data_IF_154054477263
#
_entry.id   IF_154054477263
#
_cell.length_a   1.000
_cell.length_b   1.000
_cell.length_c   1.000
_cell.angle_alpha   90.00
_cell.angle_beta   90.00
_cell.angle_gamma   90.00
#
_symmetry.space_group_name_H-M   'P 1'
#
loop_
_entity.id
_entity.type
_entity.pdbx_description
1 polymer ?
#
# COMPACT_ATOMS: atom_id res chain seq x y z
N UNK A 1 9.81 -19.29 5.75
CA UNK A 1 8.68 -19.19 5.34
C UNK A 1 7.53 -19.96 4.49
N UNK A 2 6.60 -20.56 4.63
CA UNK A 2 6.01 -21.02 3.86
C UNK A 2 4.79 -20.79 3.94
N UNK A 3 4.14 -19.88 4.52
CA UNK A 3 2.83 -19.20 4.82
C UNK A 3 3.30 -17.86 4.86
N UNK A 4 2.02 -16.75 3.89
CA UNK A 4 2.27 -15.42 4.22
C UNK A 4 1.17 -14.84 4.74
N UNK A 5 0.79 -13.26 5.20
CA UNK A 5 0.20 -12.66 5.97
C UNK A 5 0.14 -11.89 5.04
N UNK A 6 -1.02 -11.23 5.55
CA UNK A 6 -1.13 -9.69 4.61
C UNK A 6 -2.55 -8.80 5.27
N UNK A 7 -1.95 -7.78 5.25
CA UNK A 7 -2.96 -6.62 5.58
C UNK A 7 -4.14 -6.39 4.51
N UNK A 8 -5.25 -6.63 4.85
CA UNK A 8 -6.06 -6.28 3.33
C UNK A 8 -7.03 -5.26 3.42
N UNK A 9 -6.42 -3.72 2.61
CA UNK A 9 -7.81 -2.77 2.91
C UNK A 9 -9.22 -2.83 2.04
N UNK A 10 -8.82 -3.29 0.95
CA UNK A 10 -9.90 -3.40 -0.01
C UNK A 10 -9.19 -2.25 -1.10
N UNK A 11 -7.98 -1.76 -1.12
CA UNK A 11 -7.29 -1.08 -1.79
C UNK A 11 -6.51 -1.81 -2.95
N UNK A 12 -6.46 -1.63 -4.11
CA UNK A 12 -5.61 -2.16 -5.43
C UNK A 12 -4.19 -2.79 -5.24
N UNK A 13 -3.72 -1.89 -4.03
CA UNK A 13 -1.96 -2.40 -3.74
C UNK A 13 -2.26 -3.96 -3.16
N UNK A 14 -3.14 -3.87 -1.94
CA UNK A 14 -3.04 -4.54 -1.00
C UNK A 14 -4.08 -6.32 -1.87
N UNK A 15 -4.71 -5.54 -3.04
CA UNK A 15 -5.42 -7.00 -3.40
C UNK A 15 -4.78 -7.49 -4.61
N UNK A 16 -3.56 -6.67 -5.05
CA UNK A 16 -2.40 -7.24 -6.10
C UNK A 16 -1.46 -8.25 -5.44
N UNK A 17 -1.19 -7.74 -3.66
CA UNK A 17 -0.13 -8.26 -3.77
C UNK A 17 -0.60 -9.91 -2.81
N UNK A 18 -2.29 -9.55 -2.46
CA UNK A 18 -2.79 -11.11 -2.07
C UNK A 18 -3.53 -11.72 -3.32
N UNK A 19 -3.58 -11.64 -4.52
CA UNK A 19 -3.67 -12.11 -5.78
C UNK A 19 -1.83 -12.75 -5.86
N UNK A 20 -0.75 -12.03 -6.15
CA UNK A 20 0.14 -13.14 -6.07
C UNK A 20 0.60 -13.75 -5.38
N UNK A 21 0.28 -13.25 -4.07
CA UNK A 21 0.67 -14.68 -2.75
C UNK A 21 -0.10 -16.13 -3.20
N UNK A 22 -1.07 -15.22 -4.00
CA UNK A 22 -1.81 -16.85 -4.05
C UNK A 22 -1.55 -17.98 -5.04
N UNK A 23 -1.47 -16.86 -6.54
CA UNK A 23 -0.76 -17.50 -7.30
C UNK A 23 0.51 -18.44 -7.60
N UNK A 24 1.19 -17.55 -6.57
CA UNK A 24 2.95 -18.36 -6.33
C UNK A 24 2.46 -19.32 -5.40
N UNK A 25 2.05 -19.00 -3.74
CA UNK A 25 1.90 -20.09 -2.93
C UNK A 25 0.56 -20.70 -2.54
N UNK A 26 -0.67 -20.66 -3.54
CA UNK A 26 -1.68 -21.26 -3.11
C UNK A 26 -2.41 -21.05 -2.39
N UNK A 27 -3.85 -20.96 -2.02
CA UNK A 27 -4.97 -20.09 -1.21
C UNK A 27 -4.70 -20.72 0.08
N UNK A 28 -3.94 -22.20 0.64
CA UNK A 28 -4.13 -22.26 2.03
C UNK A 28 -2.84 -21.89 2.81
N UNK A 29 -1.72 -21.16 1.91
CA UNK A 29 -0.43 -20.71 2.70
C UNK A 29 -0.81 -19.18 2.70
N UNK A 30 -1.89 -18.75 2.44
CA UNK A 30 -2.02 -17.29 2.06
C UNK A 30 -3.42 -17.12 3.33
N UNK A 31 -2.95 -16.19 3.96
CA UNK A 31 -3.92 -15.54 5.28
C UNK A 31 -4.27 -13.80 5.37
N UNK A 32 -5.29 -13.42 4.59
CA UNK A 32 -5.34 -12.19 4.80
C UNK A 32 -6.52 -11.47 5.98
N UNK A 33 -6.11 -9.90 6.84
CA UNK A 33 -6.55 -9.46 7.68
C UNK A 33 -7.06 -8.53 7.20
N UNK A 34 -8.14 -8.28 7.64
CA UNK A 34 -9.17 -6.77 7.69
C UNK A 34 -8.80 -6.00 8.99
N UNK A 35 -7.63 -4.73 9.20
CA UNK A 35 -8.03 -4.16 9.87
C UNK A 35 -8.83 -2.64 10.21
N UNK A 36 -9.91 -3.05 9.89
CA UNK A 36 -10.98 -1.77 10.46
C UNK A 36 -10.55 -0.63 10.95
N UNK A 37 -10.80 0.71 11.22
CA UNK A 37 -11.24 1.51 11.70
C UNK A 37 -12.64 2.27 11.55
N UNK A 38 -12.92 3.60 12.39
CA UNK A 38 -14.24 3.97 12.07
C UNK A 38 -14.29 5.14 11.01
N UNK A 39 -12.97 4.94 10.01
CA UNK A 39 -12.82 5.94 8.94
C UNK A 39 -12.90 4.55 7.54
N UNK A 40 -12.80 3.54 7.98
CA UNK A 40 -13.05 2.26 7.18
C UNK A 40 -14.26 2.55 5.95
N UNK A 41 -14.57 2.94 5.15
CA UNK A 41 -15.59 2.71 3.81
C UNK A 41 -16.56 1.47 3.66
N UNK A 42 -17.32 1.47 3.79
CA UNK A 42 -18.09 0.13 4.40
C UNK A 42 -17.81 -0.51 2.72
N UNK A 43 -17.90 0.54 1.56
CA UNK A 43 -17.14 0.02 0.08
C UNK A 43 -16.09 -1.20 0.29
N UNK A 44 -14.99 -0.12 0.75
CA UNK A 44 -13.40 -0.99 0.99
C UNK A 44 -13.83 -2.53 1.64
N UNK A 45 -14.40 -2.44 2.92
CA UNK A 45 -14.89 -4.00 3.34
C UNK A 45 -15.59 -4.80 2.53
N UNK A 46 -16.06 -4.76 1.88
CA UNK A 46 -17.02 -5.09 0.59
C UNK A 46 -16.10 -5.49 -0.94
N UNK A 47 -15.25 -4.84 -0.86
CA UNK A 47 -14.33 -5.09 -1.72
C UNK A 47 -13.57 -6.25 -1.13
N UNK A 48 -12.74 -6.26 -0.33
CA UNK A 48 -11.78 -7.24 0.15
C UNK A 48 -12.70 -8.35 0.23
N UNK A 49 -13.51 -8.44 1.20
CA UNK A 49 -14.89 -9.85 1.34
C UNK A 49 -14.85 -10.26 -0.29
N UNK A 50 -15.20 -9.52 -1.18
CA UNK A 50 -15.22 -10.26 -2.64
C UNK A 50 -13.84 -10.49 -2.95
N UNK A 51 -12.37 -9.83 -2.70
CA UNK A 51 -11.43 -10.39 -3.18
C UNK A 51 -11.16 -11.90 -2.42
N UNK A 52 -11.70 -11.67 -1.00
CA UNK A 52 -11.32 -13.27 -0.16
C UNK A 52 -11.88 -13.86 -0.64
N UNK A 53 -13.40 -14.24 -0.91
CA UNK A 53 -14.03 -14.85 -1.85
C UNK A 53 -13.59 -15.39 -3.13
N UNK A 54 -13.22 -14.52 -3.83
CA UNK A 54 -13.09 -15.02 -5.17
C UNK A 54 -11.53 -15.58 -5.15
N UNK A 55 -10.30 -15.02 -4.29
CA UNK A 55 -9.02 -15.89 -3.90
C UNK A 55 -9.51 -17.21 -2.90
N UNK A 56 -10.34 -17.49 -2.61
CA UNK A 56 -10.56 -18.43 -1.39
C UNK A 56 -9.57 -18.73 -0.62
N UNK A 57 -9.20 -17.89 -0.19
CA UNK A 57 -7.95 -17.73 0.74
C UNK A 57 -8.85 -17.48 2.12
N UNK A 58 -7.53 -17.71 3.46
CA UNK A 58 -8.02 -17.56 4.74
C UNK A 58 -7.97 -16.11 4.81
N UNK A 59 -9.04 -15.36 5.61
CA UNK A 59 -9.36 -14.43 6.39
C UNK A 59 -9.58 -14.40 7.47
N UNK A 60 -9.19 -12.88 8.56
CA UNK A 60 -10.21 -12.83 9.80
C UNK A 60 -10.30 -10.78 9.52
N UNK A 61 -10.83 -10.79 10.68
CA UNK A 61 -11.45 -9.29 10.40
C UNK A 61 -11.04 -8.67 12.57
N UNK A 62 -9.96 -7.84 12.41
CA UNK A 62 -9.95 -7.22 14.04
C UNK A 62 -10.05 -5.60 13.74
N UNK A 63 -10.65 -5.18 14.29
CA UNK A 63 -11.20 -4.09 14.48
C UNK A 63 -10.28 -3.17 15.34
N UNK A 64 -9.52 -2.28 14.53
CA UNK A 64 -8.51 -1.37 15.77
C UNK A 64 -9.33 0.03 16.27
N UNK A 65 -10.25 -0.03 16.38
CA UNK A 65 -10.95 1.46 16.76
C UNK A 65 -10.94 1.29 18.34
N UNK A 66 -11.09 0.43 18.79
CA UNK A 66 -10.90 0.25 20.45
C UNK A 66 -9.27 0.90 20.69
N UNK A 67 -8.79 0.23 20.32
CA UNK A 67 -6.86 0.01 20.56
C UNK A 67 -6.94 1.71 20.34
N UNK A 68 -7.21 2.41 18.93
CA UNK A 68 -6.82 3.66 18.68
C UNK A 68 -7.79 4.13 19.48
N UNK A 69 -8.99 4.36 20.09
CA UNK A 69 -9.33 5.08 21.16
C UNK A 69 -8.67 5.20 22.48
N UNK A 70 -8.08 4.40 22.87
CA UNK A 70 -7.24 3.78 23.81
C UNK A 70 -6.02 4.82 24.04
N UNK A 71 -5.02 4.90 22.74
CA UNK A 71 -3.97 5.82 22.56
C UNK A 71 -4.35 6.77 22.68
N UNK A 72 -5.12 7.41 21.66
CA UNK A 72 -5.86 8.68 21.99
C UNK A 72 -5.86 9.27 23.40
N UNK A 73 -6.38 8.46 23.92
CA UNK A 73 -7.19 9.13 25.55
C UNK A 73 -5.87 9.09 26.24
N UNK A 74 -5.26 7.91 26.56
CA UNK A 74 -3.57 7.74 26.67
C UNK A 74 -2.85 9.05 26.76
N UNK A 75 -2.31 9.51 24.77
CA UNK A 75 -1.66 10.56 25.05
C UNK A 75 -2.18 12.12 25.08
N UNK A 76 -3.53 11.82 25.51
CA UNK A 76 -4.52 13.36 24.93
C UNK A 76 -3.51 14.28 26.38
N UNK A 77 -3.06 13.53 27.30
CA UNK A 77 -2.41 14.85 28.28
C UNK A 77 -1.15 15.36 27.95
N UNK A 78 -0.43 14.64 26.62
CA UNK A 78 0.80 14.45 26.46
C UNK A 78 0.56 16.24 25.07
N UNK A 79 -0.23 15.48 24.89
CA UNK A 79 -0.66 16.49 23.32
C UNK A 79 -1.52 18.01 23.77
N UNK A 80 -1.52 18.37 24.81
CA UNK A 80 -1.88 19.38 25.57
C UNK A 80 -2.57 20.39 24.61
N UNK A 81 -3.55 19.55 24.26
CA UNK A 81 -4.89 20.87 23.42
C UNK A 81 -3.94 20.61 22.18
N UNK A 82 -3.20 20.49 21.46
CA UNK A 82 -2.72 20.17 20.31
C UNK A 82 -4.22 19.82 19.36
N UNK A 83 -4.19 20.63 17.72
CA UNK A 83 -4.96 19.83 17.18
C UNK A 83 -4.64 18.48 16.07
N UNK A 84 -5.50 17.75 16.11
CA UNK A 84 -5.50 17.12 15.25
C UNK A 84 -4.45 16.88 13.85
N UNK A 85 -3.78 15.99 13.19
CA UNK A 85 -3.21 16.11 12.28
C UNK A 85 -2.38 14.41 11.69
N UNK A 86 -0.98 14.64 11.03
CA UNK A 86 -0.85 13.26 10.72
C UNK A 86 -0.36 12.29 11.73
N UNK A 87 -0.26 12.57 13.34
CA UNK A 87 0.17 12.01 14.33
C UNK A 87 -1.11 10.81 14.34
N UNK A 88 -2.34 11.43 14.42
CA UNK A 88 -3.71 10.57 14.70
C UNK A 88 -3.72 9.60 13.12
N UNK A 89 -3.23 9.76 12.21
CA UNK A 89 -3.08 8.61 11.27
C UNK A 89 -2.37 8.10 11.32
N UNK A 90 -1.33 8.60 11.18
CA UNK A 90 -0.14 7.50 11.66
C UNK A 90 0.09 6.16 12.94
N UNK A 91 -1.05 7.21 14.19
CA UNK A 91 -1.42 5.96 15.03
C UNK A 91 -1.86 4.38 14.36
N UNK A 92 -2.93 5.15 13.72
CA UNK A 92 -4.08 3.53 12.72
C UNK A 92 -2.97 3.21 12.37
N UNK A 93 -1.95 3.20 11.19
CA UNK A 93 -1.13 2.10 10.57
C UNK A 93 -0.49 1.63 11.42
N UNK A 94 0.30 2.87 12.35
CA UNK A 94 1.15 1.89 13.75
C UNK A 94 0.45 0.36 14.33
N UNK A 95 -1.06 0.71 14.54
CA UNK A 95 -1.68 -0.05 15.48
C UNK A 95 -1.67 -1.52 14.63
N UNK A 96 -1.97 -0.90 13.17
CA UNK A 96 -2.01 -2.54 12.19
C UNK A 96 -1.16 -3.06 12.12
N UNK A 97 0.00 -2.32 11.71
CA UNK A 97 1.39 -2.66 11.49
C UNK A 97 2.29 -3.88 13.07
N UNK A 98 1.54 -3.14 14.05
CA UNK A 98 1.89 -4.32 15.53
C UNK A 98 0.62 -5.36 15.26
N UNK A 99 -0.12 -5.63 15.08
CA UNK A 99 -1.59 -6.27 14.81
C UNK A 99 -0.80 -7.60 14.15
N UNK A 100 -0.52 -7.23 12.51
CA UNK A 100 0.23 -7.88 11.75
C UNK A 100 1.21 -8.27 11.84
N UNK A 101 2.13 -7.68 12.70
CA UNK A 101 3.69 -8.46 12.82
C UNK A 101 3.15 -9.44 14.44
N UNK A 102 2.45 -9.25 15.42
CA UNK A 102 2.00 -10.04 16.12
C UNK A 102 1.26 -11.91 15.56
N UNK A 103 0.57 -11.39 14.29
CA UNK A 103 0.31 -12.27 14.08
C UNK A 103 1.23 -13.43 13.29
N UNK A 104 1.92 -12.06 12.66
CA UNK A 104 3.20 -12.99 11.83
C UNK A 104 4.11 -14.13 12.71
N UNK A 105 4.48 -13.12 14.00
CA UNK A 105 5.25 -14.16 14.54
C UNK A 105 4.42 -15.06 15.34
N UNK A 106 3.30 -14.64 15.41
CA UNK A 106 2.82 -16.11 16.30
C UNK A 106 2.30 -17.60 15.56
N UNK A 107 2.34 -17.05 14.19
CA UNK A 107 2.15 -18.05 13.68
C UNK A 107 3.18 -18.61 12.45
N UNK A 108 4.52 -17.62 12.72
CA UNK A 108 5.32 -18.14 11.82
C UNK A 108 5.51 -17.89 10.33
N UNK A 109 4.57 -16.81 10.24
CA UNK A 109 4.24 -16.61 8.83
C UNK A 109 5.02 -15.38 8.02
N UNK A 110 5.48 -14.69 7.16
CA UNK A 110 6.36 -14.03 6.77
C UNK A 110 5.13 -12.83 6.84
N UNK A 111 4.96 -11.25 7.15
CA UNK A 111 3.99 -10.61 6.79
C UNK A 111 4.67 -9.86 5.48
N UNK A 112 3.65 -9.77 4.65
CA UNK A 112 4.03 -9.14 3.31
C UNK A 112 3.18 -7.55 3.62
N UNK A 113 4.56 -6.41 2.84
CA UNK A 113 3.87 -5.26 2.71
C UNK A 113 3.32 -5.03 1.26
N UNK A 114 2.53 -4.02 1.23
CA UNK A 114 1.53 -3.41 0.21
C UNK A 114 2.11 -2.13 -0.24
N UNK A 115 3.45 -1.23 -0.05
CA UNK A 115 3.61 -0.54 -0.68
C UNK A 115 4.28 -0.24 -2.00
N UNK A 116 3.48 0.55 -2.85
CA UNK A 116 4.46 0.81 -4.24
C UNK A 116 5.42 1.40 -4.52
N UNK A 117 6.12 1.97 -5.67
CA UNK A 117 7.60 2.36 -5.89
C UNK A 117 7.01 4.00 -6.00
N UNK A 118 6.05 4.59 -6.42
CA UNK A 118 5.31 5.80 -6.35
C UNK A 118 5.16 6.50 -4.57
N UNK A 119 4.52 5.26 -4.16
CA UNK A 119 4.17 5.85 -2.54
C UNK A 119 5.41 5.75 -1.59
N UNK A 120 6.91 4.92 -1.71
CA UNK A 120 7.58 4.57 -1.51
C UNK A 120 8.98 5.77 -1.91
N UNK A 121 8.88 6.45 -3.05
CA UNK A 121 9.80 7.29 -3.56
C UNK A 121 9.33 8.67 -3.20
N UNK A 122 8.21 9.10 -2.78
CA UNK A 122 7.80 9.95 -2.00
C UNK A 122 7.40 10.33 -0.75
N UNK A 123 7.41 8.92 0.01
CA UNK A 123 7.48 9.01 1.54
C UNK A 123 6.22 9.01 1.87
N UNK A 124 5.43 8.98 0.83
CA UNK A 124 3.75 8.35 0.91
C UNK A 124 3.10 6.67 1.80
N UNK A 125 4.01 6.90 2.85
CA UNK A 125 4.12 6.28 4.38
C UNK A 125 4.53 5.88 5.22
N UNK A 126 3.49 5.39 6.25
CA UNK A 126 4.02 5.43 7.80
C UNK A 126 5.24 4.24 8.46
N UNK A 127 6.85 4.99 8.72
CA UNK A 127 7.54 4.20 9.50
C UNK A 127 6.94 3.16 10.43
N UNK A 128 7.17 1.95 10.09
CA UNK A 128 6.60 1.08 11.61
C UNK A 128 5.05 1.20 11.13
N UNK A 129 4.16 1.19 10.19
CA UNK A 129 3.10 1.36 9.81
C UNK A 129 3.27 -0.24 8.89
N UNK A 130 2.24 0.93 8.28
CA UNK A 130 1.88 0.49 6.69
C UNK A 130 3.49 -0.65 6.11
N UNK A 131 4.65 0.37 6.56
CA UNK A 131 6.21 -0.46 5.76
C UNK A 131 5.86 -1.60 6.79
N UNK A 132 5.60 -2.22 7.73
CA UNK A 132 6.16 -3.35 8.58
C UNK A 132 5.38 -4.37 7.63
N UNK A 133 7.01 -5.11 7.26
CA UNK A 133 6.84 -6.95 6.88
C UNK A 133 8.57 -7.36 6.42
N UNK A 134 8.24 -8.21 6.07
CA UNK A 134 9.69 -8.92 6.00
C UNK A 134 9.82 -8.75 4.33
N UNK A 135 8.93 -8.74 3.18
CA UNK A 135 8.92 -8.36 1.83
C UNK A 135 8.03 -7.69 1.25
N UNK A 136 8.18 -7.14 0.07
CA UNK A 136 7.28 -6.40 -0.78
C UNK A 136 7.64 -6.77 -2.09
N UNK A 137 6.36 -7.34 -2.60
CA UNK A 137 6.32 -7.76 -3.62
C UNK A 137 6.04 -7.05 -4.84
N UNK A 138 5.48 -5.84 -4.12
CA UNK A 138 5.29 -4.46 -5.64
C UNK A 138 6.11 -3.36 -5.11
N UNK A 139 6.90 -3.57 -4.70
CA UNK A 139 7.99 -2.08 -3.94
C UNK A 139 8.58 -1.46 -5.11
N UNK A 140 8.95 -2.18 -6.34
CA UNK A 140 9.63 -1.14 -7.54
C UNK A 140 8.30 -1.23 -8.43
N UNK A 141 7.21 -1.74 -8.40
CA UNK A 141 5.89 -1.21 -8.95
C UNK A 141 5.84 0.12 -9.07
N UNK A 142 5.44 1.11 -10.42
CA UNK A 142 4.95 2.30 -10.39
C UNK A 142 3.32 1.86 -10.15
N UNK A 143 2.65 3.24 -8.98
CA UNK A 143 1.09 2.66 -9.46
C UNK A 143 0.39 2.49 -10.81
N UNK A 144 1.13 3.49 -11.66
CA UNK A 144 0.00 3.32 -13.02
C UNK A 144 0.31 1.83 -13.63
N UNK A 145 1.44 1.08 -13.37
CA UNK A 145 1.91 -0.07 -13.82
C UNK A 145 0.84 -1.36 -13.41
N UNK A 146 0.72 -0.99 -11.73
CA UNK A 146 0.52 -1.56 -10.98
C UNK A 146 -1.81 -1.98 -11.82
N UNK A 147 -2.31 -1.06 -12.12
CA UNK A 147 -3.35 -0.83 -12.38
C UNK A 147 -3.41 -2.44 -13.61
N UNK A 148 -2.28 -1.66 -14.98
CA UNK A 148 -2.28 -2.48 -15.70
C UNK A 148 -2.17 -3.84 -15.95
N UNK A 149 -1.38 -4.33 -14.33
CA UNK A 149 -1.10 -5.62 -13.90
C UNK A 149 -2.09 -6.43 -13.84
N UNK A 150 -3.32 -5.46 -12.62
CA UNK A 150 -4.69 -6.34 -12.21
C UNK A 150 -5.46 -6.32 -13.43
N UNK A 151 -5.64 -5.59 -14.78
CA UNK A 151 -6.52 -5.83 -15.32
C UNK A 151 -5.91 -7.11 -16.03
N UNK A 152 -4.38 -6.90 -15.92
CA UNK A 152 -3.64 -7.96 -17.45
C UNK A 152 -3.90 -9.53 -16.40
N UNK A 153 -3.87 -9.78 -15.51
CA UNK A 153 -4.42 -10.35 -14.39
C UNK A 153 -5.62 -11.25 -14.02
N UNK A 154 -6.60 -10.53 -14.48
CA UNK A 154 -7.95 -10.37 -14.61
C UNK A 154 -8.36 -10.83 -16.17
N UNK A 155 -7.53 -10.79 -17.04
CA UNK A 155 -7.54 -11.33 -18.06
C UNK A 155 -7.35 -12.34 -18.81
N UNK A 156 -5.86 -12.43 -17.79
CA UNK A 156 -5.46 -14.07 -18.41
C UNK A 156 -4.61 -15.01 -17.05
N UNK A 157 -4.40 -16.07 -16.99
CA UNK A 157 -4.19 -16.80 -16.54
C UNK A 157 -3.40 -18.39 -16.87
N UNK A 158 -1.83 -17.88 -16.23
CA UNK A 158 -0.64 -18.70 -16.99
C UNK A 158 -0.90 -20.28 -16.05
N UNK A 159 -0.57 -21.09 -16.45
CA UNK A 159 -0.16 -22.74 -15.94
C UNK A 159 -0.26 -22.58 -14.65
N UNK A 160 1.71 -21.75 -14.38
CA UNK A 160 2.31 -21.86 -12.76
C UNK A 160 1.53 -21.83 -11.85
N UNK A 161 0.22 -20.18 -12.27
CA UNK A 161 -0.42 -19.65 -11.07
C UNK A 161 -1.53 -20.73 -10.71
N UNK A 162 -1.19 -21.01 -9.22
CA UNK A 162 -2.17 -21.76 -8.22
C UNK A 162 -3.43 -21.40 -7.93
N UNK A 163 -3.48 -19.74 -8.32
CA UNK A 163 -4.83 -19.01 -7.77
C UNK A 163 -5.65 -19.30 -9.12
N UNK A 164 -7.28 -18.49 -8.77
CA UNK A 164 -8.25 -19.14 -9.45
C UNK A 164 -8.12 -18.13 -11.02
N UNK A 165 -8.69 -18.49 -12.34
CA UNK A 165 -8.62 -18.95 -13.17
C UNK A 165 -10.45 -16.89 -13.42
N UNK A 166 -10.11 -16.38 -14.12
CA UNK A 166 -11.15 -15.32 -14.19
C UNK A 166 -10.88 -14.34 -13.66
N UNK A 167 -12.19 -13.54 -13.28
CA UNK A 167 -11.70 -12.17 -12.86
C UNK A 167 -11.60 -12.56 -11.00
N UNK A 168 -10.55 -12.43 -10.58
CA UNK A 168 -9.89 -12.45 -9.25
C UNK A 168 -10.23 -10.88 -8.58
N UNK A 169 -9.87 -9.80 -9.16
CA UNK A 169 -9.68 -8.61 -8.47
C UNK A 169 -11.10 -8.11 -8.98
N UNK A 170 -11.87 -7.82 -7.86
CA UNK A 170 -12.94 -6.58 -8.44
C UNK A 170 -12.74 -5.51 -8.91
N UNK A 171 -13.90 -5.43 -9.62
CA UNK A 171 -13.22 -4.02 -10.45
C UNK A 171 -13.87 -2.58 -9.59
N UNK A 172 -15.11 -2.79 -8.90
CA UNK A 172 -15.16 -1.67 -7.94
C UNK A 172 -13.59 -1.40 -7.34
N UNK A 173 -12.35 -2.29 -6.77
CA UNK A 173 -10.94 -1.58 -6.55
C UNK A 173 -10.43 -1.18 -8.05
N UNK A 174 -10.12 -1.52 -8.91
CA UNK A 174 -9.84 -0.78 -10.41
C UNK A 174 -10.49 0.49 -10.32
N UNK A 175 -11.67 0.72 -9.84
CA UNK A 175 -12.44 2.10 -10.87
C UNK A 175 -12.15 3.29 -9.18
N UNK A 176 -11.96 2.45 -8.10
CA UNK A 176 -12.20 3.23 -7.01
C UNK A 176 -10.85 4.23 -6.91
N UNK A 177 -11.15 5.55 -6.71
CA UNK A 177 -9.95 6.30 -6.65
C UNK A 177 -8.83 5.84 -5.25
N UNK A 178 -7.69 6.07 -5.54
CA UNK A 178 -6.58 5.46 -3.90
C UNK A 178 -6.86 6.39 -3.10
N UNK A 179 -6.86 5.70 -2.03
CA UNK A 179 -7.16 6.24 -0.56
C UNK A 179 -6.38 5.38 0.78
N UNK A 180 -6.16 6.25 1.31
CA UNK A 180 -5.30 5.47 2.49
C UNK A 180 -6.49 5.04 4.00
N UNK A 181 -7.95 5.77 3.61
CA UNK A 181 -8.76 5.82 4.84
C UNK A 181 -8.46 6.14 6.24
N UNK A 182 -8.05 7.07 6.26
CA UNK A 182 -7.35 7.35 7.98
C UNK A 182 -7.75 8.18 8.30
N UNK A 183 -8.62 9.72 7.66
CA UNK A 183 -9.37 10.52 8.15
C UNK A 183 -10.67 10.59 7.11
N UNK A 184 -12.03 11.01 7.64
CA UNK A 184 -12.98 11.49 6.52
C UNK A 184 -12.64 12.04 5.60
N UNK A 185 -13.07 11.40 4.46
CA UNK A 185 -13.36 11.87 2.71
C UNK A 185 -11.81 12.45 2.47
N UNK A 186 -10.95 11.38 2.28
CA UNK A 186 -9.18 11.49 2.07
C UNK A 186 -9.23 10.76 1.04
N UNK A 187 -8.31 11.44 -0.11
CA UNK A 187 -7.92 10.88 -1.49
C UNK A 187 -6.63 11.15 -1.40
N UNK A 188 -5.66 10.20 -1.75
CA UNK A 188 -4.27 10.60 -1.78
C UNK A 188 -4.05 11.97 -3.06
N UNK A 189 -4.69 12.27 -4.02
CA UNK A 189 -4.30 13.87 -4.39
C UNK A 189 -4.87 14.78 -3.48
N UNK A 190 -4.99 14.80 -2.18
CA UNK A 190 -5.17 15.49 -1.33
C UNK A 190 -3.25 16.08 -0.73
N UNK A 191 -2.67 15.35 -0.96
CA UNK A 191 -1.21 15.61 -0.83
C UNK A 191 -0.03 15.46 -2.43
N UNK A 192 -0.76 14.25 -3.18
CA UNK A 192 -0.08 14.02 -4.35
C UNK A 192 -0.93 14.94 -6.09
N UNK A 193 0.52 14.90 -6.50
CA UNK A 193 -0.37 14.94 -7.99
C UNK A 193 -0.97 13.58 -8.70
N UNK A 194 -2.19 13.71 -9.77
CA UNK A 194 -2.68 12.33 -10.12
C UNK A 194 -1.18 11.18 -10.44
N UNK A 195 -1.23 10.22 -10.64
CA UNK A 195 -0.49 8.89 -10.74
C UNK A 195 0.04 9.13 -11.45
N UNK A 196 -0.16 9.28 -12.94
CA UNK A 196 0.16 9.36 -14.14
C UNK A 196 1.24 11.07 -14.00
N UNK A 197 0.63 11.39 -13.67
CA UNK A 197 1.60 12.88 -13.13
C UNK A 197 3.07 12.92 -12.31
N UNK A 198 2.61 11.75 -11.23
CA UNK A 198 3.40 11.54 -10.32
C UNK A 198 4.44 10.32 -11.00
N UNK A 199 4.21 9.52 -11.49
CA UNK A 199 5.17 8.14 -12.03
C UNK A 199 5.93 8.82 -13.34
N UNK A 200 5.28 9.62 -14.20
CA UNK A 200 5.53 10.44 -14.92
C UNK A 200 7.20 11.19 -14.69
N UNK A 201 6.84 11.83 -13.95
CA UNK A 201 8.08 12.33 -13.25
C UNK A 201 8.86 11.82 -12.32
N UNK A 202 8.48 10.86 -11.80
CA UNK A 202 9.17 10.01 -10.72
C UNK A 202 10.46 8.90 -12.07
N UNK A 203 9.70 8.38 -12.94
CA UNK A 203 10.83 7.67 -13.74
C UNK A 203 11.51 8.91 -14.66
N UNK A 204 11.71 9.92 -14.62
CA UNK A 204 12.23 10.95 -15.04
C UNK A 204 13.30 11.37 -13.95
N UNK A 205 13.06 11.69 -12.92
CA UNK A 205 14.22 11.62 -12.00
C UNK A 205 15.13 10.47 -11.61
N UNK A 206 14.46 9.12 -11.22
CA UNK A 206 15.12 7.92 -10.77
C UNK A 206 15.67 7.59 -11.94
N UNK A 207 14.82 7.05 -12.54
CA UNK A 207 15.16 5.63 -14.06
C UNK A 207 16.06 6.38 -14.28
N UNK A 208 16.20 7.71 -15.00
CA UNK A 208 16.57 8.34 -16.38
C UNK A 208 18.25 9.46 -15.95
N UNK A 209 17.57 10.20 -14.59
CA UNK A 209 18.14 10.66 -13.56
C UNK A 209 17.97 12.63 -14.35
N UNK A 210 17.10 12.60 -14.76
CA UNK A 210 16.76 14.03 -15.54
C UNK A 210 16.47 14.94 -14.56
N UNK A 211 17.49 16.54 -14.84
CA UNK A 211 17.39 17.54 -14.21
C UNK A 211 15.92 18.28 -14.67
N UNK A 212 15.46 18.53 -13.12
CA UNK A 212 14.28 19.96 -13.32
C UNK A 212 13.40 20.33 -14.61
N UNK A 213 15.14 20.98 -15.07
CA UNK A 213 14.73 21.58 -16.22
C UNK A 213 14.62 20.97 -17.47
N UNK A 214 15.18 19.50 -17.62
CA UNK A 214 14.57 18.51 -18.24
C UNK A 214 13.38 18.15 -18.31
N UNK A 215 12.74 17.53 -17.25
CA UNK A 215 11.60 17.07 -16.84
C UNK A 215 10.33 18.61 -17.73
N UNK A 216 10.57 19.71 -16.73
CA UNK A 216 9.68 20.40 -17.52
C UNK A 216 9.50 21.25 -18.80
N UNK A 217 10.83 20.65 -19.67
CA UNK A 217 10.88 20.46 -21.13
C UNK A 217 9.82 19.65 -21.44
N UNK A 218 9.72 18.25 -20.80
CA UNK A 218 8.83 17.62 -21.34
C UNK A 218 7.11 17.75 -21.29
N UNK A 219 6.96 18.88 -20.70
CA UNK A 219 5.95 19.59 -19.96
C UNK A 219 5.16 19.82 -19.13
N UNK A 220 6.04 19.05 -18.33
CA UNK A 220 5.80 19.13 -16.65
C UNK A 220 5.54 20.67 -15.98
N UNK A 221 4.55 20.89 -14.74
CA UNK A 221 4.62 21.90 -14.40
C UNK A 221 5.78 21.81 -13.47
N UNK A 222 6.85 23.30 -13.31
CA UNK A 222 7.71 23.29 -12.70
C UNK A 222 7.61 23.14 -11.12
N UNK A 223 6.64 23.89 -10.58
CA UNK A 223 6.27 23.59 -9.10
C UNK A 223 6.01 22.31 -8.64
N UNK A 224 5.57 21.40 -9.44
CA UNK A 224 4.81 20.01 -9.35
C UNK A 224 6.31 19.37 -9.11
N UNK A 225 7.29 19.47 -10.07
CA UNK A 225 8.69 18.55 -10.38
C UNK A 225 9.42 19.08 -9.27
N UNK A 226 9.50 20.22 -8.74
CA UNK A 226 9.80 20.18 -7.35
C UNK A 226 9.62 20.31 -6.35
N UNK A 227 8.70 20.57 -5.78
CA UNK A 227 7.68 19.65 -5.16
C UNK A 227 8.02 18.43 -4.79
N UNK A 228 8.15 17.09 -5.92
CA UNK A 228 8.50 15.91 -6.16
C UNK A 228 9.92 15.87 -6.03
N UNK A 229 10.63 15.95 -6.23
CA UNK A 229 12.11 16.25 -6.05
C UNK A 229 12.26 15.68 -4.40
N UNK A 230 12.27 17.34 -4.26
CA UNK A 230 11.53 17.31 -2.36
C UNK A 230 11.55 16.25 -1.75
N UNK A 231 10.57 15.39 -2.53
CA UNK A 231 9.81 14.47 -0.88
C UNK A 231 10.38 13.50 -1.33
N UNK A 232 11.21 13.34 -2.71
CA UNK A 232 12.19 12.14 -3.02
C UNK A 232 13.16 12.06 -2.27
N UNK A 233 13.75 13.38 -2.02
CA UNK A 233 15.26 13.40 -0.70
C UNK A 233 14.54 13.39 0.29
N UNK A 234 13.65 13.85 0.77
CA UNK A 234 12.81 14.19 2.31
C UNK A 234 13.10 12.42 2.91
N UNK A 235 12.18 11.73 1.89
CA UNK A 235 11.94 10.41 2.11
C UNK A 235 13.19 9.47 2.00
N UNK A 236 14.40 9.77 2.27
CA UNK A 236 15.30 8.54 1.65
C UNK A 236 15.41 7.84 3.00
N UNK A 237 15.10 8.58 4.22
CA UNK A 237 15.29 7.44 5.69
C UNK A 237 13.98 6.58 5.86
N UNK A 238 12.98 6.92 4.83
CA UNK A 238 11.96 5.93 4.67
C UNK A 238 12.11 4.82 3.84
N UNK A 239 12.97 5.29 2.91
CA UNK A 239 13.17 4.01 1.79
C UNK A 239 14.37 3.02 2.74
N UNK A 240 15.13 3.43 3.53
CA UNK A 240 16.36 2.53 3.69
C UNK A 240 15.42 1.81 4.91
N UNK A 241 13.99 2.18 5.24
CA UNK A 241 13.90 1.06 6.41
C UNK A 241 12.57 0.26 5.68
N UNK A 242 12.52 0.68 4.22
CA UNK A 242 11.27 -0.28 3.49
C UNK A 242 11.88 -1.57 3.28
N UNK A 243 11.15 -3.15 3.74
CA UNK A 243 11.08 -4.32 3.32
C UNK A 243 11.81 -4.69 2.21
N UNK A 244 12.81 -5.79 2.22
CA UNK A 244 13.25 -5.93 0.40
C UNK A 244 11.74 -6.48 -0.43
N UNK A 245 12.38 -6.09 -1.86
CA UNK A 245 11.43 -6.68 -2.94
C UNK A 245 12.52 -7.17 -3.79
N UNK A 246 11.36 -7.12 -5.18
CA UNK A 246 12.13 -7.38 -6.45
C UNK A 246 12.51 -6.21 -6.91
N UNK A 247 13.56 -6.31 -8.15
CA UNK A 247 14.24 -5.28 -9.15
C UNK A 247 13.28 -5.39 -10.47
N UNK A 248 12.62 -4.50 -10.29
CA UNK A 248 11.79 -4.68 -11.80
C UNK A 248 12.29 -3.59 -12.89
N UNK A 249 12.76 -1.73 -12.51
CA UNK A 249 13.07 -0.71 -12.89
C UNK A 249 14.50 -1.34 -13.02
N UNK A 250 14.95 -0.18 -13.96
CA UNK A 250 16.37 0.21 -14.07
C UNK A 250 17.12 0.89 -12.44
N UNK A 251 16.30 1.16 -11.61
CA UNK A 251 16.58 1.55 -10.83
C UNK A 251 15.42 1.45 -9.17
N UNK A 252 15.94 0.42 -8.46
CA UNK A 252 15.10 -0.15 -7.36
C UNK A 252 15.42 0.87 -5.84
N UNK A 253 14.89 0.96 -5.16
CA UNK A 253 14.46 1.14 -3.78
C UNK A 253 15.46 0.06 -3.11
#
# INVERSE_FOLDING_TARGET
FNNVIIGLSGGIDSALVATIAVDILGKNNVSCVKLPSDYTSELSLIDADQLIYNLDCKAETISISKIYSLIKQTLLPSFRGKEENETEENIQSRIRGLLLMALSNKYGSMLLTTGNKSEIAVGYSTIYGDMCGGYNPIKDLYKTRLYSICEWRNSCHESWMKGPNGLVIPKSILEKSPTAELRPNQIDQDSLPPYEVLDSILESLIENDLSISEIVKQGHDYDIVKKIEKLVYQSEHKRFQSAPGVHLTKKSF
#
